data_IF_632863085124
#
_entry.id   IF_632863085124
#
_cell.length_a   1.000
_cell.length_b   1.000
_cell.length_c   1.000
_cell.angle_alpha   90.00
_cell.angle_beta   90.00
_cell.angle_gamma   90.00
#
_symmetry.space_group_name_H-M   'P 1'
#
loop_
_entity.id
_entity.type
_entity.pdbx_description
1 polymer ?
#
# COMPACT_ATOMS: atom_id res chain seq x y z
N UNK A 1 6.35 -16.81 0.00
CA UNK A 1 5.77 -15.86 0.55
C UNK A 1 5.12 -16.78 1.58
N UNK A 2 5.28 -16.54 2.81
CA UNK A 2 3.76 -16.53 3.70
C UNK A 2 2.37 -16.36 3.00
N UNK A 3 1.39 -16.49 3.27
CA UNK A 3 0.11 -15.31 2.58
C UNK A 3 -0.46 -15.71 4.43
N UNK A 4 -0.79 -14.06 5.03
CA UNK A 4 -2.13 -14.06 5.90
C UNK A 4 -3.04 -13.79 5.36
N UNK A 5 -4.22 -14.08 5.59
CA UNK A 5 -5.28 -13.65 5.59
C UNK A 5 -6.35 -12.45 6.41
N UNK A 6 -6.43 -11.19 5.61
CA UNK A 6 -7.09 -10.46 6.11
C UNK A 6 -8.67 -10.75 7.02
N UNK A 7 -8.62 -10.62 7.88
CA UNK A 7 -10.10 -10.57 8.65
C UNK A 7 -10.58 -9.38 9.19
N UNK A 8 -11.93 -9.21 8.38
CA UNK A 8 -12.25 -7.70 8.90
C UNK A 8 -13.65 -7.80 8.99
N UNK A 9 -14.15 -7.07 10.59
CA UNK A 9 -15.55 -6.49 10.81
C UNK A 9 -16.16 -5.70 9.72
N UNK A 10 -16.71 -6.02 9.10
CA UNK A 10 -17.72 -4.87 8.07
C UNK A 10 -19.16 -4.86 8.32
N UNK A 11 -19.34 -4.67 7.84
CA UNK A 11 -21.30 -3.77 7.72
C UNK A 11 -21.40 -4.45 6.22
N UNK A 12 -22.31 -4.99 5.94
CA UNK A 12 -22.94 -5.30 4.78
C UNK A 12 -23.00 -4.47 3.56
N UNK A 13 -23.87 -3.61 4.01
CA UNK A 13 -23.59 -2.48 2.86
C UNK A 13 -22.31 -1.67 2.76
N UNK A 14 -21.37 -2.12 3.47
CA UNK A 14 -19.84 -1.63 3.08
C UNK A 14 -19.35 -2.57 2.02
N UNK A 15 -19.01 -4.04 1.77
CA UNK A 15 -18.79 -5.17 1.59
C UNK A 15 -19.77 -4.58 0.36
N UNK A 16 -20.81 -4.65 0.05
CA UNK A 16 -21.43 -4.50 -1.05
C UNK A 16 -20.59 -3.45 -1.91
N UNK A 17 -21.09 -2.33 -1.30
CA UNK A 17 -20.26 -1.10 -1.92
C UNK A 17 -18.45 -1.84 -2.69
N UNK A 18 -17.52 -2.14 -1.72
CA UNK A 18 -16.56 -2.76 -1.97
C UNK A 18 -16.49 -3.62 -3.36
N UNK A 19 -17.74 -4.57 -3.27
CA UNK A 19 -17.69 -5.53 -4.53
C UNK A 19 -18.07 -4.87 -5.65
N UNK A 20 -18.99 -3.56 -5.61
CA UNK A 20 -19.55 -3.57 -7.30
C UNK A 20 -18.50 -2.50 -7.48
N UNK A 21 -17.64 -1.39 -6.44
CA UNK A 21 -16.30 -0.63 -6.77
C UNK A 21 -15.03 -1.65 -7.42
N UNK A 22 -14.87 -2.92 -7.17
CA UNK A 22 -14.24 -3.76 -7.39
C UNK A 22 -14.53 -4.27 -8.77
N UNK A 23 -15.70 -4.68 -9.14
CA UNK A 23 -16.21 -5.03 -10.55
C UNK A 23 -16.20 -3.46 -11.15
N UNK A 24 -16.24 -2.82 -10.94
CA UNK A 24 -16.45 -1.26 -11.55
C UNK A 24 -15.23 -0.84 -12.15
N UNK A 25 -13.83 -1.75 -11.90
CA UNK A 25 -12.69 -1.57 -11.79
C UNK A 25 -11.62 -3.07 -12.80
N UNK A 26 -12.59 -4.09 -12.89
CA UNK A 26 -12.53 -5.29 -13.44
C UNK A 26 -11.25 -5.80 -12.52
N UNK A 27 -11.17 -5.43 -10.69
CA UNK A 27 -10.44 -6.09 -10.35
C UNK A 27 -11.08 -6.60 -9.04
N UNK A 28 -10.43 -7.64 -8.51
CA UNK A 28 -10.32 -8.25 -7.52
C UNK A 28 -10.61 -7.40 -5.94
N UNK A 29 -11.67 -7.78 -5.18
CA UNK A 29 -11.33 -7.06 -3.64
C UNK A 29 -10.31 -7.07 -3.32
N UNK A 30 -9.22 -8.32 -3.06
CA UNK A 30 -7.77 -8.14 -2.70
C UNK A 30 -6.85 -7.52 -3.20
N UNK A 31 -7.22 -7.32 -4.79
CA UNK A 31 -6.29 -6.67 -5.55
C UNK A 31 -5.91 -4.63 -4.92
N UNK A 32 -7.53 -4.92 -4.83
CA UNK A 32 -7.98 -3.34 -4.53
C UNK A 32 -7.06 -2.48 -3.41
N UNK A 33 -7.32 -4.07 -2.60
CA UNK A 33 -7.06 -3.90 -0.90
C UNK A 33 -5.38 -3.97 -1.26
N UNK A 34 -4.88 -4.32 -1.83
CA UNK A 34 -3.15 -4.77 -2.18
C UNK A 34 -3.17 -3.45 -2.33
N UNK A 35 -3.55 -3.04 -3.90
CA UNK A 35 -2.97 -1.43 -4.30
C UNK A 35 -3.29 -0.27 -3.05
N UNK A 36 -4.16 0.04 -2.32
CA UNK A 36 -4.18 0.66 -1.45
C UNK A 36 -2.83 0.64 -0.11
N UNK A 37 -2.80 -0.65 0.18
CA UNK A 37 -1.77 -0.72 1.34
C UNK A 37 -0.84 0.00 0.22
N UNK A 38 -0.06 -0.69 -1.08
CA UNK A 38 0.89 -0.19 -1.70
C UNK A 38 0.90 1.36 -1.60
N UNK A 39 0.24 2.27 -1.39
CA UNK A 39 0.35 3.56 -1.10
C UNK A 39 0.28 4.19 -0.36
N UNK A 40 0.53 2.94 0.83
CA UNK A 40 0.25 3.85 2.53
C UNK A 40 2.03 4.47 2.61
N UNK A 41 2.32 5.48 3.35
CA UNK A 41 3.80 5.87 3.22
C UNK A 41 4.19 5.13 4.22
N UNK A 42 5.54 4.40 3.98
CA UNK A 42 6.38 3.50 4.80
C UNK A 42 6.79 4.32 5.59
N UNK A 43 6.54 4.54 6.54
CA UNK A 43 7.63 4.97 8.05
C UNK A 43 9.37 4.35 7.73
N UNK A 44 9.24 2.77 7.38
CA UNK A 44 10.57 2.60 7.82
C UNK A 44 11.40 2.73 6.04
N UNK A 45 10.42 2.30 5.22
CA UNK A 45 11.14 2.39 3.62
C UNK A 45 11.74 3.68 3.15
N UNK A 46 11.09 4.98 3.75
CA UNK A 46 10.96 6.36 3.24
C UNK A 46 12.48 6.95 4.15
N UNK A 47 12.49 6.23 4.94
CA UNK A 47 13.84 6.52 5.85
C UNK A 47 15.11 6.16 5.12
N UNK A 48 15.27 5.29 4.50
CA UNK A 48 16.05 4.90 3.74
C UNK A 48 16.71 5.03 2.45
N UNK A 49 16.20 5.76 1.81
CA UNK A 49 15.77 7.00 0.49
C UNK A 49 16.40 8.23 0.55
N UNK A 50 16.05 8.62 2.06
CA UNK A 50 16.79 9.61 2.51
C UNK A 50 18.44 9.86 3.04
N UNK A 51 19.18 9.02 2.32
CA UNK A 51 20.95 9.67 1.77
C UNK A 51 21.28 10.76 1.46
N UNK A 52 21.36 11.64 2.20
CA UNK A 52 22.11 12.87 1.33
C UNK A 52 23.62 12.04 0.64
N UNK A 53 23.35 12.89 -0.53
CA UNK A 53 24.42 12.19 -1.15
C UNK A 53 25.86 12.79 -0.60
N UNK A 54 26.40 11.68 0.16
CA UNK A 54 27.91 12.23 0.81
C UNK A 54 28.89 12.43 -0.18
N UNK A 55 28.68 13.76 -1.23
CA UNK A 55 30.31 13.87 -2.06
C UNK A 55 29.64 15.50 -2.64
N UNK A 56 30.15 16.51 -1.38
CA UNK A 56 30.96 17.51 -1.88
C UNK A 56 32.31 17.67 -1.36
N UNK A 57 33.77 17.40 -2.07
CA UNK A 57 34.42 17.44 -2.14
C UNK A 57 35.57 18.14 -1.15
N UNK A 58 36.14 17.84 -0.83
CA UNK A 58 37.13 18.06 -0.05
C UNK A 58 37.96 19.68 -0.71
N UNK A 59 37.79 20.61 -0.92
CA UNK A 59 38.22 21.84 -1.46
C UNK A 59 38.53 23.24 -0.36
N UNK A 60 39.42 23.50 0.66
CA UNK A 60 40.55 24.07 0.23
C UNK A 60 41.81 23.56 1.77
#
# INVERSE_FOLDING_TARGET
MTKKGLNLRITERRLNKLRLYAASKEKTMTQLVEDWIDRLPSPEIDAEFKHPSRTDLRST
#
